data_IF_643442510389
#
_entry.id   IF_643442510389
#
_cell.length_a   1.000
_cell.length_b   1.000
_cell.length_c   1.000
_cell.angle_alpha   90.00
_cell.angle_beta   90.00
_cell.angle_gamma   90.00
#
_symmetry.space_group_name_H-M   'P 1'
#
loop_
_entity.id
_entity.type
_entity.pdbx_description
1 polymer ?
#
# COMPACT_ATOMS: atom_id res chain seq x y z
N UNK A 1 -15.48 9.61 16.13
CA UNK A 1 -14.84 8.51 15.95
C UNK A 1 -13.84 8.52 15.28
N UNK A 2 -12.35 8.29 15.25
CA UNK A 2 -11.43 9.38 14.70
C UNK A 2 -10.85 7.42 14.07
N UNK A 3 -10.23 7.30 13.13
CA UNK A 3 -9.44 5.92 12.47
C UNK A 3 -7.78 6.88 12.45
N UNK A 4 -6.79 6.14 12.78
CA UNK A 4 -5.55 6.38 13.07
C UNK A 4 -4.97 5.18 11.73
N UNK A 5 -4.20 5.36 11.40
CA UNK A 5 -2.82 4.44 11.12
C UNK A 5 -1.66 4.96 10.73
N UNK A 6 -0.42 4.07 10.70
CA UNK A 6 0.83 4.04 10.83
C UNK A 6 1.16 4.66 9.61
N UNK A 7 0.63 6.11 9.10
CA UNK A 7 0.81 6.57 8.30
C UNK A 7 2.49 7.35 7.90
N UNK A 8 2.86 7.29 8.46
CA UNK A 8 4.91 7.37 8.13
C UNK A 8 5.64 6.38 7.84
N UNK A 9 6.33 6.39 7.22
CA UNK A 9 7.46 5.57 7.19
C UNK A 9 8.30 5.95 8.36
N UNK A 10 9.21 6.90 8.66
CA UNK A 10 9.79 7.20 9.76
C UNK A 10 9.14 6.17 11.10
N UNK A 11 7.92 6.54 11.35
CA UNK A 11 7.54 5.53 12.66
C UNK A 11 7.97 3.63 12.04
N UNK A 12 7.07 3.43 11.33
CA UNK A 12 7.47 2.21 10.58
C UNK A 12 8.73 2.17 10.61
N UNK A 13 9.74 2.65 10.45
CA UNK A 13 11.07 2.12 10.17
C UNK A 13 11.89 2.51 11.42
N UNK A 14 11.63 3.49 12.41
CA UNK A 14 11.82 3.46 13.58
C UNK A 14 11.40 1.87 14.37
N UNK A 15 10.02 2.04 14.40
CA UNK A 15 9.66 0.51 15.16
C UNK A 15 10.47 -0.34 14.85
N UNK A 16 10.64 -0.79 13.42
CA UNK A 16 11.06 -2.12 12.54
C UNK A 16 12.20 -2.14 13.58
N UNK A 17 13.39 -1.16 13.25
CA UNK A 17 15.40 -1.23 13.83
C UNK A 17 14.73 -1.25 15.48
N UNK A 18 14.09 -0.83 16.49
CA UNK A 18 13.77 -1.18 17.52
C UNK A 18 13.71 -2.52 17.99
N UNK A 19 12.70 -3.11 17.44
CA UNK A 19 12.05 -4.64 17.64
C UNK A 19 12.63 -5.74 16.57
N UNK A 20 11.44 -5.68 15.22
CA UNK A 20 11.84 -6.14 14.55
C UNK A 20 10.40 -6.53 13.00
N UNK A 21 11.02 -7.09 12.01
CA UNK A 21 9.55 -6.46 10.90
C UNK A 21 8.08 -7.30 11.76
N UNK A 22 9.05 -7.86 11.82
CA UNK A 22 7.43 -8.90 12.88
C UNK A 22 6.62 -8.06 13.47
N UNK A 23 6.97 -7.36 14.22
CA UNK A 23 6.89 -6.87 15.71
C UNK A 23 6.17 -5.27 15.28
N UNK A 24 6.79 -4.58 14.55
CA UNK A 24 6.50 -3.18 14.44
C UNK A 24 4.89 -2.43 14.47
N UNK A 25 3.95 -3.15 13.96
CA UNK A 25 3.13 -2.93 13.65
C UNK A 25 1.93 -3.65 15.25
N UNK A 26 2.61 -4.27 15.94
CA UNK A 26 2.39 -5.04 17.75
C UNK A 26 2.88 -3.63 19.01
N UNK A 27 4.46 -3.11 18.22
CA UNK A 27 4.58 -2.29 19.14
C UNK A 27 3.72 -0.92 19.00
N UNK A 28 3.48 -0.57 17.51
CA UNK A 28 2.82 0.80 17.41
C UNK A 28 1.33 0.64 18.64
N UNK A 29 0.68 -0.91 17.94
CA UNK A 29 -0.52 -0.64 18.99
C UNK A 29 -0.67 -0.42 20.24
N UNK A 30 0.67 -0.89 21.15
CA UNK A 30 0.66 -1.09 22.05
C UNK A 30 1.44 0.49 22.74
N UNK A 31 1.98 0.94 21.88
CA UNK A 31 2.38 2.51 22.37
C UNK A 31 1.15 3.43 22.09
N UNK A 32 -0.03 3.09 21.36
CA UNK A 32 -1.37 3.82 20.68
C UNK A 32 -2.87 3.57 21.75
N UNK A 33 -2.16 2.95 22.49
CA UNK A 33 -3.31 1.66 23.63
C UNK A 33 -3.00 2.07 24.61
N UNK A 34 -1.86 2.32 25.56
CA UNK A 34 -1.23 2.34 26.73
C UNK A 34 -1.72 3.25 27.77
N UNK A 35 -2.21 4.13 27.43
CA UNK A 35 -3.42 5.15 28.12
C UNK A 35 -5.03 4.72 28.04
N UNK A 36 -5.03 3.99 27.15
CA UNK A 36 -6.69 3.06 27.06
C UNK A 36 -7.32 2.21 28.37
N UNK A 37 -7.90 2.45 28.77
CA UNK A 37 -8.91 1.84 29.82
C UNK A 37 -9.27 0.49 29.01
N UNK A 38 -9.31 -0.83 29.70
CA UNK A 38 -10.09 -2.42 29.08
C UNK A 38 -11.61 -1.84 28.41
N UNK A 39 -12.39 -0.94 29.16
CA UNK A 39 -13.72 -0.31 27.96
C UNK A 39 -13.51 0.36 26.87
N UNK A 40 -12.28 1.38 27.19
CA UNK A 40 -12.13 1.90 25.57
C UNK A 40 -11.74 0.82 24.63
N UNK A 41 -10.78 0.11 25.29
CA UNK A 41 -10.29 -1.12 24.45
C UNK A 41 -11.27 -2.21 23.57
N UNK A 42 -12.28 -2.46 24.39
CA UNK A 42 -13.51 -3.20 23.82
C UNK A 42 -14.35 -2.25 22.82
N UNK A 43 -13.83 -1.13 22.73
CA UNK A 43 -14.79 -0.24 22.01
C UNK A 43 -14.06 0.36 20.81
N UNK A 44 -12.80 -0.25 20.67
CA UNK A 44 -11.87 0.12 19.64
C UNK A 44 -11.84 -1.12 18.99
N UNK A 45 -11.70 -1.10 17.12
CA UNK A 45 -11.82 -1.97 16.40
C UNK A 45 -10.48 -1.96 15.62
N UNK A 46 -9.07 -2.43 15.77
CA UNK A 46 -7.97 -2.90 15.03
C UNK A 46 -8.63 -4.01 13.25
N UNK A 47 -8.30 -2.99 12.48
CA UNK A 47 -8.72 -3.19 10.86
C UNK A 47 -7.43 -3.78 10.37
N UNK A 48 -6.99 -4.60 10.05
CA UNK A 48 -5.87 -5.14 9.06
C UNK A 48 -6.40 -5.18 7.46
N UNK A 49 -5.17 -4.77 6.57
CA UNK A 49 -5.09 -5.65 5.14
C UNK A 49 -4.04 -6.18 4.91
N UNK A 50 -4.03 -7.08 4.54
CA UNK A 50 -3.12 -8.24 3.80
C UNK A 50 -3.90 -9.08 2.43
N UNK A 51 -3.04 -8.71 1.43
CA UNK A 51 -3.45 -9.04 0.41
C UNK A 51 -2.90 -10.58 0.43
N UNK A 52 -2.18 -11.27 0.90
CA UNK A 52 -1.83 -12.49 0.37
C UNK A 52 -2.33 -13.50 2.39
N UNK A 53 -3.16 -12.75 2.71
CA UNK A 53 -3.62 -13.09 4.23
C UNK A 53 -2.14 -13.63 4.92
N UNK A 54 -0.97 -13.50 4.64
CA UNK A 54 0.08 -14.21 5.10
C UNK A 54 0.99 -13.49 5.87
N UNK A 55 1.08 -12.16 5.92
CA UNK A 55 1.71 -10.64 6.72
C UNK A 55 1.67 -11.07 8.03
N UNK A 56 3.18 -11.55 8.31
CA UNK A 56 3.85 -11.78 9.90
C UNK A 56 2.99 -10.97 10.76
N UNK A 57 3.60 -9.50 10.27
CA UNK A 57 3.50 -8.15 11.16
C UNK A 57 1.52 -8.22 11.09
N UNK A 58 1.21 -8.18 9.98
CA UNK A 58 -0.29 -7.94 9.91
C UNK A 58 -0.88 -9.12 11.28
N UNK A 59 -0.61 -10.30 10.77
CA UNK A 59 -1.67 -11.54 11.81
C UNK A 59 -0.88 -11.18 13.29
N UNK A 60 0.09 -10.76 13.74
CA UNK A 60 1.14 -10.35 15.13
C UNK A 60 0.18 -9.40 15.48
N UNK A 61 -0.32 -8.21 14.77
CA UNK A 61 -0.67 -7.50 15.28
C UNK A 61 -2.50 -7.76 15.47
N UNK A 62 -2.75 -8.67 14.76
CA UNK A 62 -4.32 -9.24 15.01
C UNK A 62 -4.66 -10.30 16.26
N UNK A 63 -3.71 -10.99 16.08
CA UNK A 63 -3.61 -11.74 17.55
C UNK A 63 -3.33 -11.16 18.75
N UNK A 64 -2.33 -9.88 18.69
CA UNK A 64 -1.87 -9.15 19.71
C UNK A 64 -3.70 -8.25 20.20
N UNK A 65 -3.93 -7.48 19.20
CA UNK A 65 -5.63 -7.21 19.82
C UNK A 65 -6.42 -7.90 20.48
N UNK A 66 -6.59 -9.36 19.64
CA UNK A 66 -7.65 -10.00 20.15
C UNK A 66 -7.17 -10.21 21.93
N UNK A 67 -6.34 -10.78 21.99
CA UNK A 67 -5.59 -11.12 23.50
C UNK A 67 -5.74 -9.62 24.47
N UNK A 68 -6.21 -8.62 23.61
CA UNK A 68 -6.38 -7.47 24.49
C UNK A 68 -7.70 -7.09 24.75
N UNK A 69 -8.39 -7.75 23.85
CA UNK A 69 -10.02 -7.53 23.94
C UNK A 69 -10.50 -6.61 23.13
N UNK A 70 -9.78 -5.87 21.85
CA UNK A 70 -10.22 -5.02 21.24
C UNK A 70 -10.96 -6.06 19.77
N UNK A 71 -11.58 -5.37 18.59
CA UNK A 71 -11.95 -6.47 18.25
C UNK A 71 -11.67 -6.19 16.76
N UNK A 72 -11.40 -7.28 16.27
CA UNK A 72 -10.50 -7.33 15.29
C UNK A 72 -11.41 -7.66 13.52
N UNK A 73 -10.78 -6.96 12.38
CA UNK A 73 -11.47 -7.27 11.11
C UNK A 73 -9.83 -7.29 10.08
N UNK A 74 -9.60 -8.04 9.59
CA UNK A 74 -8.56 -8.38 8.28
C UNK A 74 -9.55 -8.16 7.00
N UNK A 75 -9.37 -7.58 5.24
CA UNK A 75 -9.39 -7.52 4.79
C UNK A 75 -8.26 -8.36 3.71
N UNK A 76 -8.49 -9.46 3.14
CA UNK A 76 -7.78 -10.38 3.07
C UNK A 76 -8.28 -10.61 1.31
N UNK A 77 -6.90 -11.17 0.72
CA UNK A 77 -7.40 -11.56 -1.16
C UNK A 77 -8.04 -13.17 -0.98
N UNK A 78 -7.42 -13.82 0.19
CA UNK A 78 -7.39 -15.32 0.85
C UNK A 78 -7.56 -15.50 1.71
N UNK A 79 -8.42 -16.76 2.80
CA UNK A 79 -8.30 -17.01 3.71
C UNK A 79 -7.09 -17.23 4.54
N UNK A 80 -6.84 -16.91 5.00
CA UNK A 80 -5.79 -17.06 6.43
C UNK A 80 -6.28 -18.51 6.91
N UNK A 81 -4.63 -18.97 6.97
CA UNK A 81 -4.55 -20.48 7.62
C UNK A 81 -4.25 -20.20 8.86
N UNK A 82 -4.34 -19.12 9.92
CA UNK A 82 -4.35 -18.44 11.61
C UNK A 82 -5.60 -18.41 11.65
N UNK A 83 -6.13 -19.14 12.90
CA UNK A 83 -6.72 -19.54 13.58
C UNK A 83 -6.90 -18.30 14.73
N UNK A 84 -6.91 -17.35 14.50
CA UNK A 84 -7.38 -15.63 15.36
C UNK A 84 -8.64 -15.43 16.41
N UNK A 85 -8.80 -15.64 17.06
CA UNK A 85 -9.94 -15.72 18.06
C UNK A 85 -10.40 -14.67 17.97
N UNK A 86 -12.18 -14.87 17.29
CA UNK A 86 -12.95 -13.26 17.17
C UNK A 86 -12.47 -12.77 15.82
N UNK A 87 -11.67 -12.96 15.17
CA UNK A 87 -11.76 -12.55 13.87
C UNK A 87 -12.77 -12.34 13.09
N UNK A 88 -13.11 -10.93 12.25
CA UNK A 88 -14.17 -10.86 11.62
C UNK A 88 -12.96 -11.17 9.77
N UNK A 89 -13.42 -11.80 9.26
CA UNK A 89 -12.25 -12.22 7.71
C UNK A 89 -13.14 -11.87 6.42
N UNK A 90 -12.79 -10.86 6.16
CA UNK A 90 -13.46 -10.57 4.51
C UNK A 90 -12.72 -10.57 3.62
N UNK A 91 -13.00 -11.65 3.28
CA UNK A 91 -11.81 -12.79 1.73
C UNK A 91 -12.78 -11.74 0.14
N UNK A 92 -11.65 -11.61 -0.16
CA UNK A 92 -12.56 -11.11 -1.84
C UNK A 92 -11.95 -11.75 -2.69
N UNK A 93 -11.54 -13.20 -2.59
CA UNK A 93 -11.59 -14.25 -3.82
C UNK A 93 -10.41 -13.86 -4.36
N UNK A 94 -9.35 -13.37 -4.38
CA UNK A 94 -8.34 -12.76 -5.78
C UNK A 94 -7.51 -13.33 -5.55
N UNK A 95 -6.42 -13.81 -7.25
CA UNK A 95 -5.62 -13.98 -6.83
C UNK A 95 -4.34 -13.13 -7.17
N UNK A 96 -4.12 -11.99 -7.45
CA UNK A 96 -3.17 -10.89 -7.72
C UNK A 96 -3.36 -10.00 -6.45
N UNK A 97 -2.41 -9.56 -6.08
CA UNK A 97 -2.08 -8.12 -5.16
C UNK A 97 -2.98 -7.12 -5.29
N UNK A 98 -2.48 -6.36 -6.91
CA UNK A 98 -2.91 -5.66 -7.12
C UNK A 98 -4.66 -5.44 -6.96
N UNK A 99 -5.20 -6.41 -7.54
CA UNK A 99 -6.55 -6.36 -7.56
C UNK A 99 -6.79 -7.25 -6.15
N UNK A 100 -6.47 -7.28 -4.95
CA UNK A 100 -6.75 -7.58 -3.80
C UNK A 100 -7.06 -5.78 -3.19
N UNK A 101 -5.71 -4.93 -3.51
CA UNK A 101 -5.38 -3.49 -3.49
C UNK A 101 -6.48 -2.49 -3.42
N UNK A 102 -6.90 -2.66 -4.85
CA UNK A 102 -7.91 -1.77 -5.37
C UNK A 102 -9.59 -2.07 -5.17
N UNK A 103 -9.36 -3.79 -4.87
CA UNK A 103 -10.94 -3.76 -3.98
C UNK A 103 -11.24 -3.74 -2.88
N UNK A 104 -9.50 -3.53 -1.92
CA UNK A 104 -10.14 -3.37 -0.41
C UNK A 104 -9.96 -1.39 -0.12
N UNK A 105 -9.68 -0.91 -1.21
CA UNK A 105 -9.33 0.17 -1.07
C UNK A 105 -11.37 0.69 -1.20
N UNK A 106 -11.90 0.49 -2.29
CA UNK A 106 -13.13 0.60 -3.01
C UNK A 106 -14.18 0.00 -1.58
N UNK A 107 -13.91 -1.21 -1.16
CA UNK A 107 -14.35 -1.48 -0.12
C UNK A 107 -14.56 -0.21 1.31
N UNK A 108 -13.14 0.36 1.52
CA UNK A 108 -13.00 1.20 2.75
C UNK A 108 -13.73 2.70 1.98
N UNK A 109 -13.82 2.83 0.65
CA UNK A 109 -14.56 4.12 0.40
C UNK A 109 -16.47 3.43 0.54
N UNK A 110 -16.47 2.47 0.69
CA UNK A 110 -18.14 2.07 0.73
C UNK A 110 -18.40 1.87 2.17
N UNK A 111 -17.56 1.49 2.76
CA UNK A 111 -17.68 1.39 4.23
C UNK A 111 -17.73 3.23 4.88
N UNK A 112 -16.87 3.72 4.34
CA UNK A 112 -17.12 5.05 4.70
C UNK A 112 -18.14 5.70 4.15
N UNK A 113 -18.76 5.93 3.18
CA UNK A 113 -19.89 6.47 2.74
C UNK A 113 -21.25 5.39 3.74
N UNK A 114 -21.06 4.18 3.57
CA UNK A 114 -22.16 3.56 4.79
C UNK A 114 -22.28 3.92 6.41
N UNK A 115 -21.38 4.53 6.59
CA UNK A 115 -21.06 5.38 8.07
C UNK A 115 -21.51 6.47 8.06
N UNK A 116 -22.41 6.81 7.05
CA UNK A 116 -22.63 8.37 7.35
C UNK A 116 -21.53 9.29 6.77
N UNK A 117 -20.36 8.82 6.27
CA UNK A 117 -19.56 9.68 5.69
C UNK A 117 -19.85 10.14 4.56
N UNK A 118 -19.95 11.13 3.68
CA UNK A 118 -19.35 11.84 1.91
C UNK A 118 -18.36 11.43 1.95
N UNK A 119 -17.56 10.44 1.08
CA UNK A 119 -16.38 11.22 0.33
C UNK A 119 -16.04 12.58 -0.38
N UNK A 120 -15.51 12.84 -0.18
CA UNK A 120 -15.04 14.86 -0.52
C UNK A 120 -15.06 14.78 -1.92
N UNK A 121 -15.97 15.56 -2.52
CA UNK A 121 -16.15 15.57 -3.82
C UNK A 121 -14.68 16.15 -4.42
N UNK A 122 -14.33 15.24 -6.01
CA UNK A 122 -13.19 15.98 -6.54
C UNK A 122 -13.52 17.51 -7.29
N UNK A 123 -12.76 18.32 -6.55
CA UNK A 123 -13.08 19.84 -6.51
C UNK A 123 -14.85 20.03 -6.19
N UNK A 124 -15.05 20.91 -7.02
CA UNK A 124 -16.06 21.75 -6.67
C UNK A 124 -17.15 20.88 -8.01
N UNK A 125 -16.96 19.96 -8.55
CA UNK A 125 -17.62 19.23 -9.34
C UNK A 125 -18.54 18.86 -9.23
N UNK A 126 -20.20 19.21 -9.46
CA UNK A 126 -20.96 18.37 -9.39
C UNK A 126 -21.32 17.13 -9.89
N UNK A 127 -22.22 16.34 -9.05
CA UNK A 127 -22.86 15.19 -9.60
C UNK A 127 -23.19 14.61 -11.07
N UNK A 128 -23.50 15.82 -11.69
CA UNK A 128 -23.43 16.00 -12.81
C UNK A 128 -22.98 16.01 -13.82
N UNK A 129 -21.48 16.12 -13.57
CA UNK A 129 -20.11 15.85 -14.11
C UNK A 129 -19.61 14.63 -14.30
N UNK A 130 -20.60 13.47 -13.57
CA UNK A 130 -20.20 12.22 -13.82
C UNK A 130 -21.37 11.69 -15.17
N UNK A 131 -22.47 12.70 -14.83
CA UNK A 131 -23.16 12.01 -16.17
C UNK A 131 -22.44 12.24 -17.39
N UNK A 132 -22.24 11.25 -18.02
CA UNK A 132 -21.76 10.96 -19.24
C UNK A 132 -20.32 11.44 -19.07
N UNK A 133 -19.44 10.16 -18.78
CA UNK A 133 -17.72 9.89 -18.88
C UNK A 133 -17.56 9.49 -20.07
N UNK A 134 -17.30 10.40 -20.84
CA UNK A 134 -16.90 9.72 -22.22
C UNK A 134 -15.09 9.90 -21.50
N UNK A 135 -14.88 8.78 -22.17
CA UNK A 135 -13.14 8.46 -21.45
C UNK A 135 -12.81 8.48 -22.40
N UNK A 136 -12.93 8.70 -23.93
CA UNK A 136 -11.95 9.49 -24.85
C UNK A 136 -11.93 10.90 -25.13
N UNK A 137 -13.26 11.39 -24.00
CA UNK A 137 -12.76 12.98 -23.54
C UNK A 137 -11.98 13.41 -22.50
N UNK A 138 -12.02 12.64 -21.41
CA UNK A 138 -10.58 12.58 -20.62
C UNK A 138 -9.08 12.11 -20.84
N UNK A 139 -9.25 11.80 -22.28
CA UNK A 139 -7.30 11.36 -22.37
C UNK A 139 -7.08 13.37 -22.91
N UNK A 140 -6.72 13.90 -22.81
CA UNK A 140 -5.89 15.26 -22.49
C UNK A 140 -4.52 15.06 -23.12
N UNK A 141 -4.06 14.59 -24.67
CA UNK A 141 -2.81 14.72 -24.84
C UNK A 141 -2.23 15.94 -24.51
N UNK A 142 -1.49 16.64 -23.34
CA UNK A 142 -1.08 17.27 -23.12
C UNK A 142 -0.14 17.26 -24.40
N UNK A 143 -0.04 18.11 -25.61
CA UNK A 143 1.45 18.76 -26.05
C UNK A 143 2.10 19.58 -25.66
N UNK A 144 2.97 18.50 -24.53
CA UNK A 144 4.25 19.51 -24.33
C UNK A 144 4.96 20.32 -25.06
N UNK A 145 4.98 21.50 -25.42
CA UNK A 145 5.84 22.69 -26.49
C UNK A 145 7.02 21.91 -26.50
N UNK A 146 7.43 21.08 -27.48
CA UNK A 146 8.95 21.03 -27.23
C UNK A 146 9.71 20.77 -26.29
N UNK A 147 9.07 20.19 -25.38
CA UNK A 147 10.03 19.89 -23.91
C UNK A 147 10.47 18.89 -23.99
N UNK A 148 11.49 18.54 -24.09
CA UNK A 148 12.16 16.75 -23.85
C UNK A 148 11.38 15.66 -22.87
N UNK A 149 10.72 14.58 -22.96
CA UNK A 149 10.01 14.26 -22.20
C UNK A 149 11.17 13.42 -21.46
N UNK A 150 10.95 13.61 -19.83
CA UNK A 150 11.63 13.01 -18.69
C UNK A 150 11.17 11.36 -19.05
N UNK A 151 12.13 10.49 -19.13
CA UNK A 151 12.09 8.81 -18.88
C UNK A 151 12.71 8.44 -17.71
N UNK A 152 11.91 7.93 -16.58
CA UNK A 152 12.50 7.17 -15.20
C UNK A 152 12.87 5.96 -15.85
N UNK A 153 14.11 5.42 -15.25
CA UNK A 153 14.82 4.12 -15.46
C UNK A 153 14.90 3.70 -14.06
N UNK A 154 14.43 2.17 -13.86
CA UNK A 154 14.96 1.52 -12.82
C UNK A 154 16.51 0.96 -13.37
N UNK A 155 17.55 1.26 -12.17
CA UNK A 155 18.73 0.78 -12.39
C UNK A 155 18.62 -1.35 -12.30
N UNK A 156 18.32 -1.21 -11.19
CA UNK A 156 18.50 -2.53 -10.28
C UNK A 156 17.65 -3.55 -11.19
N UNK A 157 18.19 -4.46 -11.82
CA UNK A 157 17.43 -5.55 -13.20
C UNK A 157 16.87 -4.87 -13.91
N UNK A 158 17.59 -3.43 -14.49
CA UNK A 158 16.60 -3.38 -15.60
C UNK A 158 18.12 -2.71 -16.66
N UNK A 159 18.81 -2.05 -16.14
CA UNK A 159 20.44 -1.34 -16.31
C UNK A 159 21.47 -2.70 -16.17
N UNK A 160 21.36 -3.24 -14.69
CA UNK A 160 22.32 -3.61 -14.02
C UNK A 160 21.27 -4.90 -13.48
N UNK A 161 22.38 -6.34 -13.58
CA UNK A 161 21.76 -7.24 -13.29
C UNK A 161 20.91 -7.63 -11.72
N UNK A 162 21.42 -6.89 -11.13
CA UNK A 162 21.07 -7.10 -9.89
C UNK A 162 21.49 -8.54 -9.58
N UNK A 163 22.09 -9.44 -9.59
CA UNK A 163 22.08 -10.96 -9.56
C UNK A 163 21.53 -11.27 -7.76
N UNK A 164 22.93 -10.14 -7.04
CA UNK A 164 22.82 -10.21 -5.34
C UNK A 164 21.50 -10.06 -4.50
N UNK A 165 20.82 -9.17 -5.71
CA UNK A 165 19.48 -8.21 -4.80
C UNK A 165 20.73 -7.11 -4.22
N UNK A 166 19.94 -5.75 -3.49
CA UNK A 166 20.24 -4.87 -2.68
C UNK A 166 21.36 -5.70 -1.97
N UNK A 167 22.51 -4.71 -1.77
CA UNK A 167 23.64 -4.90 -1.21
C UNK A 167 24.22 -3.88 -0.23
N UNK A 168 25.02 -3.70 -0.91
CA UNK A 168 25.92 -2.10 -0.06
C UNK A 168 25.59 -0.82 -0.81
N UNK A 169 25.12 -1.00 -1.96
CA UNK A 169 24.83 0.29 -2.88
C UNK A 169 26.08 0.44 -3.84
N UNK A 170 26.94 -0.51 -4.15
CA UNK A 170 28.14 -0.80 -5.00
C UNK A 170 27.54 -1.34 -6.37
N UNK A 171 28.23 -1.28 -7.32
CA UNK A 171 27.74 -1.77 -8.48
C UNK A 171 28.78 -3.01 -8.70
N UNK A 172 28.00 -4.23 -8.69
CA UNK A 172 28.93 -5.48 -8.95
C UNK A 172 28.45 -6.76 -9.86
N UNK A 173 27.53 -6.34 -10.51
CA UNK A 173 27.37 -7.19 -11.85
C UNK A 173 27.39 -6.13 -13.22
N UNK A 174 27.72 -6.77 -14.20
CA UNK A 174 27.58 -6.46 -15.69
C UNK A 174 26.37 -5.84 -15.90
N UNK A 175 26.23 -4.31 -16.98
CA UNK A 175 25.01 -4.47 -17.63
C UNK A 175 24.39 -5.66 -18.15
N UNK A 176 22.88 -5.80 -18.15
CA UNK A 176 21.99 -6.57 -19.01
C UNK A 176 22.50 -6.28 -20.55
N UNK A 177 22.91 -7.38 -21.18
CA UNK A 177 23.31 -7.18 -23.09
C UNK A 177 22.23 -6.26 -23.40
N UNK A 178 22.47 -5.11 -24.10
CA UNK A 178 21.63 -4.70 -24.72
C UNK A 178 20.97 -3.50 -24.24
N UNK A 179 21.37 -3.23 -23.12
CA UNK A 179 21.05 -1.72 -22.27
C UNK A 179 21.80 -0.76 -22.81
N UNK A 180 22.72 -0.88 -23.29
CA UNK A 180 23.50 0.46 -24.14
C UNK A 180 22.62 0.44 -25.23
N UNK A 181 22.59 0.29 -26.33
CA UNK A 181 21.83 0.02 -27.35
C UNK A 181 20.20 1.13 -27.16
N UNK A 182 19.53 0.14 -26.11
CA UNK A 182 18.61 0.76 -25.44
C UNK A 182 18.47 1.96 -25.43
N UNK A 183 19.48 2.38 -24.18
CA UNK A 183 19.47 4.03 -23.45
C UNK A 183 20.09 4.93 -24.57
N UNK A 184 20.93 4.53 -25.43
CA UNK A 184 21.20 5.37 -26.95
C UNK A 184 20.13 5.86 -27.64
N UNK A 185 18.94 4.59 -28.07
CA UNK A 185 17.52 4.67 -28.75
C UNK A 185 16.81 5.74 -27.69
N UNK A 186 16.74 5.65 -26.39
CA UNK A 186 16.17 6.24 -25.90
C UNK A 186 16.19 7.92 -25.55
N UNK A 187 17.47 8.19 -25.18
CA UNK A 187 18.19 9.47 -25.31
C UNK A 187 18.13 10.09 -26.41
N UNK A 188 17.85 9.16 -27.70
CA UNK A 188 17.10 10.82 -28.71
C UNK A 188 15.76 11.20 -29.14
N UNK A 189 15.43 10.75 -27.82
CA UNK A 189 13.41 10.87 -27.42
C UNK A 189 13.33 12.02 -26.31
N UNK A 190 14.27 11.09 -25.34
CA UNK A 190 13.60 11.38 -24.21
C UNK A 190 15.11 11.69 -23.24
N UNK A 191 14.34 12.73 -22.00
CA UNK A 191 15.62 12.61 -21.30
C UNK A 191 15.81 11.85 -20.00
N UNK A 192 16.42 11.01 -20.11
CA UNK A 192 16.62 9.89 -18.97
C UNK A 192 17.18 10.30 -18.20
N UNK A 193 16.39 9.34 -16.50
CA UNK A 193 16.81 9.72 -15.31
C UNK A 193 16.60 8.35 -14.69
N UNK A 194 17.71 8.02 -14.10
CA UNK A 194 17.99 6.33 -13.79
C UNK A 194 17.74 6.91 -12.02
N UNK A 195 17.35 6.07 -11.51
CA UNK A 195 16.70 6.08 -10.46
C UNK A 195 17.41 4.41 -9.31
#
# INVERSE_FOLDING_TARGET
KNAICPGSCVVATSLINDTSFDQWMVAWLQQRTSTRTKSQMKKSLVYGISSSGKSKDVNKALQWASDNGLEICLITGKEISENIKGLTEVVLGTQYYHTTEVLSLLLQYQLTHGSGKECPPIGQNSPEDLKGLNWNKGIRKHSYPDEQINLGIDFDGVIHKNSKGFYDGTIYDEPIKGTEEALKKLSDKYTLICY
#
